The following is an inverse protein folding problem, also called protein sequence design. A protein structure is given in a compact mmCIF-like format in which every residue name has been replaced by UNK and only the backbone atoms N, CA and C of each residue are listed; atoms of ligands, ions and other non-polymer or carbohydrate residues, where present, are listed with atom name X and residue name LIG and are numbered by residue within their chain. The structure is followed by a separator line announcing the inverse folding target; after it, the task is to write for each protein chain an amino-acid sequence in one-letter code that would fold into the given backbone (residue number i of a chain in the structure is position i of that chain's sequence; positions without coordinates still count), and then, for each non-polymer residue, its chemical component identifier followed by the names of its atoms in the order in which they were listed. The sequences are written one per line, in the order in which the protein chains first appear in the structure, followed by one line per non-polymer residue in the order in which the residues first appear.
data_IF_971850171302
#
_entry.id   IF_971850171302
#
_cell.length_a   1.000
_cell.length_b   1.000
_cell.length_c   1.000
_cell.angle_alpha   90.00
_cell.angle_beta   90.00
_cell.angle_gamma   90.00
#
_symmetry.space_group_name_H-M   'P 1'
#
loop_
_entity.id
_entity.type
_entity.pdbx_description
1 polymer ?
#
# COMPACT_ATOMS: atom_id res chain seq x y z
N UNK A 1 2.87 -6.61 26.96
CA UNK A 1 3.42 -5.83 26.48
C UNK A 1 3.03 -5.93 25.37
N UNK A 2 2.48 -4.83 24.79
CA UNK A 2 1.90 -4.22 23.48
C UNK A 2 3.02 -4.91 22.26
N UNK A 3 2.56 -5.55 21.29
CA UNK A 3 2.99 -6.39 20.52
C UNK A 3 3.57 -4.60 19.82
N UNK A 4 4.93 -4.72 18.86
CA UNK A 4 5.16 -3.85 18.15
C UNK A 4 4.22 -3.67 16.68
N UNK A 5 4.19 -2.38 16.68
CA UNK A 5 3.15 -2.31 15.32
C UNK A 5 4.08 -1.55 14.98
N UNK A 6 4.80 -2.31 13.49
CA UNK A 6 5.88 -1.58 12.42
C UNK A 6 4.71 -1.22 11.09
N UNK A 7 5.20 -0.24 10.49
CA UNK A 7 4.59 0.43 9.48
C UNK A 7 5.59 -0.05 8.38
N UNK A 8 4.52 -0.46 7.50
CA UNK A 8 5.82 -1.20 5.99
C UNK A 8 5.41 0.00 4.83
N UNK A 9 7.17 0.28 4.85
CA UNK A 9 6.96 0.84 3.51
C UNK A 9 7.61 0.45 2.25
N UNK A 10 7.42 0.03 0.53
CA UNK A 10 8.00 0.01 -0.50
C UNK A 10 8.36 0.63 -1.47
N UNK A 11 9.13 1.03 -2.31
CA UNK A 11 9.08 1.88 -3.72
C UNK A 11 8.15 1.04 -4.58
N UNK A 12 8.12 -0.42 -4.58
CA UNK A 12 7.75 -1.12 -5.77
C UNK A 12 5.61 -0.85 -5.71
N UNK A 13 5.27 0.15 -4.70
CA UNK A 13 3.68 0.03 -4.44
C UNK A 13 3.73 1.51 -4.35
N UNK A 14 2.46 2.11 -4.77
CA UNK A 14 2.51 3.15 -4.44
C UNK A 14 2.28 4.18 -3.06
N UNK A 15 2.83 5.57 -3.42
CA UNK A 15 3.19 5.83 -2.07
C UNK A 15 2.13 6.65 -1.38
N UNK A 16 1.83 6.02 -0.05
CA UNK A 16 0.46 6.56 0.64
C UNK A 16 0.60 8.04 1.29
N UNK A 17 -0.39 8.82 1.34
CA UNK A 17 -0.66 9.74 2.26
C UNK A 17 0.14 9.78 3.55
N UNK A 18 0.37 10.83 3.84
CA UNK A 18 1.78 10.79 5.12
C UNK A 18 1.20 10.70 6.58
N UNK A 19 -0.23 10.39 6.55
CA UNK A 19 -0.88 9.59 7.55
C UNK A 19 -1.33 8.45 7.56
N UNK A 20 -1.15 7.78 6.22
CA UNK A 20 -1.10 6.49 6.00
C UNK A 20 -0.15 5.83 6.03
N UNK A 21 -0.07 4.22 6.01
CA UNK A 21 0.85 3.16 5.75
C UNK A 21 0.42 2.28 4.48
N UNK A 22 1.58 1.52 3.74
CA UNK A 22 1.02 0.60 2.73
C UNK A 22 0.28 -0.44 3.29
N UNK A 23 0.84 -1.10 4.40
CA UNK A 23 0.82 -2.03 5.34
C UNK A 23 1.26 -1.71 7.14
N UNK A 24 0.34 -2.45 8.03
CA UNK A 24 0.82 -2.43 9.43
C UNK A 24 1.25 -4.06 9.73
N UNK A 25 2.15 -4.48 10.51
CA UNK A 25 2.60 -5.65 10.76
C UNK A 25 2.40 -5.20 12.48
N UNK A 26 1.45 -6.26 12.83
CA UNK A 26 1.25 -6.26 14.03
C UNK A 26 1.37 -7.57 14.53
N UNK A 27 2.47 -8.10 15.15
CA UNK A 27 2.85 -9.50 15.86
C UNK A 27 3.14 -10.66 14.35
N UNK A 28 1.79 -11.27 14.67
CA UNK A 28 2.34 -12.48 13.17
C UNK A 28 0.96 -12.09 12.17
N UNK A 29 1.04 -11.32 11.89
CA UNK A 29 -0.37 -10.59 10.82
C UNK A 29 0.18 -9.45 10.50
N UNK A 30 -0.25 -9.36 8.90
CA UNK A 30 -0.17 -8.05 8.18
C UNK A 30 -0.97 -7.47 7.92
N UNK A 31 -1.56 -6.28 8.28
CA UNK A 31 -2.52 -5.67 7.52
C UNK A 31 -2.76 -4.73 6.55
N UNK A 32 -2.71 -5.02 5.14
CA UNK A 32 -2.63 -3.68 4.27
C UNK A 32 -3.37 -3.18 3.62
N UNK A 33 -3.25 -1.73 3.54
CA UNK A 33 -4.12 -1.03 2.95
C UNK A 33 -5.08 -1.39 1.48
N UNK A 34 -6.00 -0.96 1.60
CA UNK A 34 -6.67 -0.98 0.40
C UNK A 34 -5.97 0.07 -1.00
N UNK A 35 -5.94 -0.92 -2.01
CA UNK A 35 -4.63 -0.66 -3.30
C UNK A 35 -5.59 -0.35 -4.24
N UNK A 36 -5.12 0.46 -5.08
CA UNK A 36 -5.92 1.12 -6.68
C UNK A 36 -5.19 0.79 -7.62
N UNK A 37 -5.01 0.34 -8.56
CA UNK A 37 -4.57 0.72 -10.14
C UNK A 37 -3.59 1.28 -10.05
N UNK A 38 -2.65 2.29 -9.42
CA UNK A 38 -2.08 3.24 -9.29
C UNK A 38 -0.14 2.52 -10.18
N UNK A 39 0.11 3.64 -10.90
CA UNK A 39 1.92 3.32 -11.17
C UNK A 39 2.40 3.55 -10.24
N UNK A 40 3.36 2.92 -9.46
CA UNK A 40 4.13 3.59 -8.38
C UNK A 40 4.91 4.36 -8.50
N UNK A 41 5.64 4.26 -9.93
CA UNK A 41 6.32 5.28 -10.59
C UNK A 41 5.95 6.81 -10.55
N UNK A 42 4.94 7.03 -11.60
CA UNK A 42 3.70 8.10 -11.91
C UNK A 42 2.87 8.64 -10.78
N UNK A 43 2.63 7.71 -9.78
CA UNK A 43 1.66 7.79 -9.09
C UNK A 43 0.42 8.27 -9.59
N UNK A 44 -0.39 7.62 -10.82
CA UNK A 44 -1.05 8.03 -11.76
C UNK A 44 -1.99 6.46 -11.90
N UNK A 45 -3.55 6.80 -11.79
CA UNK A 45 -4.27 5.74 -12.44
C UNK A 45 -3.55 5.47 -13.60
N UNK A 46 -3.67 3.88 -13.75
CA UNK A 46 -3.68 2.95 -14.80
C UNK A 46 -4.66 3.26 -16.11
N UNK A 47 -4.30 3.81 -16.90
CA UNK A 47 -5.22 3.90 -18.17
C UNK A 47 -5.77 2.71 -18.56
N UNK A 48 -6.81 2.61 -19.77
CA UNK A 48 -7.25 1.56 -20.20
C UNK A 48 -8.86 1.09 -19.61
N UNK A 49 -9.05 -0.53 -19.33
CA UNK A 49 -10.16 -0.86 -18.40
C UNK A 49 -10.11 -1.42 -17.14
N UNK A 50 -11.00 -1.89 -16.69
CA UNK A 50 -11.00 -2.42 -15.11
C UNK A 50 -9.92 -3.67 -14.96
N UNK A 51 -9.96 -4.22 -15.83
CA UNK A 51 -8.81 -5.39 -15.90
C UNK A 51 -7.31 -4.87 -15.69
N UNK A 52 -6.95 -3.80 -16.10
CA UNK A 52 -5.62 -2.83 -16.76
C UNK A 52 -5.43 -2.44 -15.15
N UNK A 53 -6.46 -2.48 -14.40
CA UNK A 53 -6.62 -2.27 -12.79
C UNK A 53 -6.43 -2.95 -11.82
N UNK A 54 -6.36 -4.50 -11.79
CA UNK A 54 -6.93 -5.13 -10.99
C UNK A 54 -5.60 -6.87 -11.32
#
# INVERSE_FOLDING_TARGET
MAGSRDAIFTLEAPKPDSFLSQAVRNGGSVYCSGQVGLNPTTGKLVEGTVQDRT
#
